data_IF_481163192675
#
_entry.id   IF_481163192675
#
_cell.length_a   1.000
_cell.length_b   1.000
_cell.length_c   1.000
_cell.angle_alpha   90.00
_cell.angle_beta   90.00
_cell.angle_gamma   90.00
#
_symmetry.space_group_name_H-M   'P 1'
#
loop_
_entity.id
_entity.type
_entity.pdbx_description
1 polymer ?
#
# COMPACT_ATOMS: atom_id res chain seq x y z
N UNK A 1 21.49 10.31 4.55
CA UNK A 1 22.40 8.78 3.80
C UNK A 1 22.74 8.33 5.28
N UNK A 2 21.95 6.98 5.29
CA UNK A 2 22.61 5.78 6.80
C UNK A 2 22.86 5.10 5.55
N UNK A 3 24.32 4.97 5.29
CA UNK A 3 25.19 3.66 4.32
C UNK A 3 25.36 2.89 5.03
N UNK A 4 25.10 1.85 4.30
CA UNK A 4 25.05 0.66 4.83
C UNK A 4 26.39 0.36 5.35
N UNK A 5 27.04 0.56 6.80
CA UNK A 5 28.24 0.26 6.90
C UNK A 5 28.03 -1.68 6.29
N UNK A 6 28.84 -1.98 6.43
CA UNK A 6 29.46 -3.35 5.82
C UNK A 6 28.38 -4.82 6.00
N UNK A 7 27.88 -4.99 5.55
CA UNK A 7 26.76 -6.31 5.37
C UNK A 7 25.61 -5.58 6.28
N UNK A 8 25.09 -4.46 6.64
CA UNK A 8 23.92 -4.19 7.17
C UNK A 8 22.77 -4.24 6.07
N UNK A 9 21.77 -4.62 6.40
CA UNK A 9 19.83 -4.62 5.78
C UNK A 9 19.35 -3.13 5.58
N UNK A 10 19.14 -2.30 4.98
CA UNK A 10 18.18 -0.90 4.60
C UNK A 10 17.08 -1.30 4.61
N UNK A 11 15.88 -1.27 5.73
CA UNK A 11 14.82 -1.37 5.21
C UNK A 11 14.19 -0.37 4.08
N UNK A 12 13.28 -0.35 2.82
CA UNK A 12 12.95 0.24 2.41
C UNK A 12 11.37 0.63 2.09
N UNK A 13 10.24 -0.50 2.82
CA UNK A 13 8.65 -0.80 2.66
C UNK A 13 8.15 -2.11 3.41
N UNK A 14 7.31 -1.88 3.41
CA UNK A 14 6.53 -3.20 3.68
C UNK A 14 5.38 -3.11 2.60
N UNK A 15 5.32 -3.81 1.52
CA UNK A 15 4.65 -4.20 0.74
C UNK A 15 3.88 -5.59 0.42
N UNK A 16 3.14 -6.27 -0.48
CA UNK A 16 2.41 -6.91 -1.50
C UNK A 16 3.59 -8.05 -1.85
N UNK A 17 3.46 -9.46 -1.43
CA UNK A 17 4.28 -10.82 -2.03
C UNK A 17 3.66 -11.72 -2.38
N UNK A 18 3.90 -12.40 -3.80
CA UNK A 18 3.00 -13.87 -3.89
C UNK A 18 3.01 -14.50 -3.00
N UNK A 19 1.80 -15.34 -2.48
CA UNK A 19 1.73 -16.32 -1.56
C UNK A 19 2.93 -17.40 -1.77
N UNK A 20 3.34 -17.95 -2.67
CA UNK A 20 4.19 -18.80 -3.02
C UNK A 20 5.80 -17.98 -2.39
N UNK A 21 6.01 -16.59 -2.48
CA UNK A 21 7.22 -16.01 -1.91
C UNK A 21 8.02 -16.47 -0.98
N UNK A 22 9.05 -16.39 -0.17
CA UNK A 22 9.68 -17.44 0.59
C UNK A 22 10.36 -16.10 1.05
N UNK A 23 10.16 -15.70 2.75
CA UNK A 23 10.87 -15.13 3.20
C UNK A 23 13.09 -15.20 2.93
N UNK A 24 13.72 -14.29 3.16
CA UNK A 24 14.99 -14.36 2.98
C UNK A 24 15.91 -14.81 3.71
N UNK A 25 15.45 -14.61 5.11
CA UNK A 25 15.59 -15.09 6.27
C UNK A 25 15.32 -16.57 6.27
N UNK A 26 16.50 -17.08 6.75
CA UNK A 26 15.65 -18.91 7.13
C UNK A 26 15.35 -18.78 8.59
N UNK A 27 14.56 -19.76 8.99
CA UNK A 27 14.13 -19.80 9.96
C UNK A 27 15.00 -20.77 10.34
N UNK A 28 14.72 -21.01 12.30
CA UNK A 28 15.40 -21.89 13.41
C UNK A 28 15.86 -23.33 12.72
N UNK A 29 15.07 -23.73 11.77
CA UNK A 29 15.14 -24.87 11.02
C UNK A 29 15.91 -24.81 9.82
N UNK A 30 16.48 -23.77 9.90
CA UNK A 30 17.05 -24.06 8.29
C UNK A 30 16.53 -24.04 6.70
N UNK A 31 14.72 -24.16 7.26
CA UNK A 31 13.95 -23.72 5.89
C UNK A 31 13.13 -22.13 6.19
N UNK A 32 13.48 -21.87 4.54
CA UNK A 32 12.40 -20.90 4.73
C UNK A 32 10.95 -20.43 4.62
N UNK A 33 10.54 -20.03 5.80
CA UNK A 33 9.04 -19.95 5.74
C UNK A 33 8.41 -18.93 4.68
N UNK A 34 7.02 -19.01 4.41
CA UNK A 34 6.27 -18.12 3.39
C UNK A 34 5.88 -16.61 4.24
N UNK A 35 4.49 -16.00 3.52
CA UNK A 35 4.13 -14.95 3.99
C UNK A 35 2.46 -15.59 4.36
N UNK A 36 1.77 -15.75 4.87
CA UNK A 36 0.63 -15.89 5.29
C UNK A 36 -0.39 -15.20 4.58
N UNK A 37 -0.33 -14.35 5.30
CA UNK A 37 -1.08 -13.33 4.80
C UNK A 37 -0.63 -12.27 3.24
N UNK A 38 0.75 -12.83 2.55
CA UNK A 38 1.12 -11.81 1.57
C UNK A 38 1.78 -10.69 1.79
N UNK A 39 2.27 -10.12 3.12
CA UNK A 39 2.83 -9.29 3.48
C UNK A 39 4.25 -9.57 3.87
N UNK A 40 4.86 -8.40 3.59
CA UNK A 40 6.47 -8.72 3.47
C UNK A 40 7.49 -7.18 4.07
N UNK A 41 8.24 -7.03 4.60
CA UNK A 41 9.13 -6.05 4.52
C UNK A 41 10.09 -6.20 3.80
N UNK A 42 10.18 -5.09 2.72
CA UNK A 42 10.94 -5.33 1.74
C UNK A 42 12.64 -4.49 2.36
N UNK A 43 13.59 -5.51 2.35
CA UNK A 43 14.92 -5.08 2.71
C UNK A 43 15.94 -4.95 1.64
N UNK A 44 16.87 -4.07 1.55
CA UNK A 44 17.13 -4.03 1.04
C UNK A 44 18.86 -4.10 1.07
N UNK A 45 19.83 -4.94 0.43
CA UNK A 45 21.49 -5.25 0.59
C UNK A 45 22.18 -3.99 0.12
N UNK A 46 23.34 -4.30 0.80
CA UNK A 46 24.74 -3.53 0.00
C UNK A 46 24.83 -3.02 -1.37
N UNK A 47 24.51 -4.68 -2.18
CA UNK A 47 24.41 -4.61 -3.83
C UNK A 47 23.24 -3.74 -4.29
N UNK A 48 22.49 -3.23 -3.50
CA UNK A 48 21.15 -2.52 -4.30
C UNK A 48 20.02 -3.66 -4.69
N UNK A 49 20.33 -4.82 -4.17
CA UNK A 49 19.27 -5.92 -4.26
C UNK A 49 18.24 -5.67 -3.21
N UNK A 50 16.72 -6.19 -3.70
CA UNK A 50 15.43 -5.92 -2.34
C UNK A 50 15.39 -7.64 -2.67
N UNK A 51 14.55 -8.04 -1.29
CA UNK A 51 14.52 -8.89 -0.74
C UNK A 51 13.30 -8.77 0.19
N UNK A 52 12.24 -9.92 0.52
CA UNK A 52 11.17 -9.69 1.29
C UNK A 52 11.75 -10.70 2.39
N UNK A 53 10.97 -10.16 3.63
CA UNK A 53 11.60 -10.72 4.94
C UNK A 53 10.02 -10.53 5.93
N UNK A 54 9.88 -11.47 6.34
CA UNK A 54 8.68 -11.42 7.47
C UNK A 54 8.75 -10.53 8.31
N UNK A 55 8.08 -10.24 9.45
CA UNK A 55 8.00 -9.10 10.24
C UNK A 55 9.53 -9.60 11.54
N UNK A 56 9.38 -10.65 12.10
CA UNK A 56 10.68 -10.90 13.00
C UNK A 56 11.46 -11.04 12.62
N UNK A 57 11.45 -11.45 11.08
CA UNK A 57 13.15 -11.47 10.35
C UNK A 57 13.54 -10.40 10.07
N UNK A 58 13.08 -9.71 9.79
CA UNK A 58 13.46 -8.17 9.26
C UNK A 58 13.58 -7.19 10.76
N UNK A 59 13.38 -7.87 11.62
CA UNK A 59 13.73 -7.28 13.07
C UNK A 59 15.01 -7.52 13.32
N UNK A 60 15.05 -9.12 13.43
CA UNK A 60 16.19 -9.61 13.46
C UNK A 60 17.81 -9.27 12.45
N UNK A 61 17.73 -8.59 11.26
CA UNK A 61 17.91 -8.16 10.30
C UNK A 61 18.58 -6.84 10.35
N UNK A 62 17.81 -6.25 11.50
CA UNK A 62 18.20 -4.84 11.12
C UNK A 62 18.81 -4.67 12.30
N UNK A 63 20.25 -3.85 12.76
CA UNK A 63 20.61 -3.35 13.40
C UNK A 63 19.95 -2.10 14.40
N UNK A 64 18.96 -1.59 13.96
CA UNK A 64 18.11 -0.89 14.78
C UNK A 64 16.65 -0.93 14.09
N UNK A 65 15.91 -1.80 14.91
CA UNK A 65 14.77 -2.50 14.70
C UNK A 65 13.45 -1.26 14.28
N UNK A 66 13.79 -0.29 15.28
CA UNK A 66 12.87 0.78 14.84
C UNK A 66 13.29 1.64 13.69
N UNK A 67 13.97 1.19 12.93
CA UNK A 67 13.83 1.61 11.44
C UNK A 67 12.78 1.07 10.24
N UNK A 68 11.97 0.06 10.46
CA UNK A 68 10.73 -0.30 10.31
C UNK A 68 9.73 0.42 10.21
N UNK A 69 9.73 1.19 11.55
CA UNK A 69 8.52 2.22 11.72
C UNK A 69 8.60 3.66 10.55
N UNK A 70 9.83 3.60 9.81
CA UNK A 70 10.30 4.68 9.03
C UNK A 70 10.23 4.58 7.40
N UNK A 71 9.35 3.13 6.74
CA UNK A 71 9.24 3.20 5.95
C UNK A 71 7.68 3.51 5.59
N UNK A 72 7.46 3.71 4.56
CA UNK A 72 6.23 3.48 3.53
C UNK A 72 5.77 2.34 3.75
N UNK A 73 4.19 2.11 4.21
CA UNK A 73 3.34 0.80 4.73
C UNK A 73 2.31 1.22 3.49
N UNK A 74 2.35 0.01 1.98
CA UNK A 74 1.37 -0.25 1.24
C UNK A 74 0.33 -1.26 0.95
N UNK A 75 0.57 -1.82 2.32
CA UNK A 75 -0.29 -2.94 2.90
C UNK A 75 -1.42 -2.37 3.72
N UNK A 76 -1.46 -1.41 4.31
CA UNK A 76 -2.12 -0.70 5.59
C UNK A 76 -3.67 -0.95 5.20
N UNK A 77 -4.13 -0.81 4.01
CA UNK A 77 -5.27 -0.64 3.42
C UNK A 77 -5.64 -2.45 3.36
N UNK A 78 -4.72 -3.34 4.19
CA UNK A 78 -5.22 -4.66 4.14
C UNK A 78 -6.09 -4.92 5.10
N UNK A 79 -6.99 -5.78 5.23
CA UNK A 79 -7.80 -6.05 6.80
C UNK A 79 -7.01 -7.94 6.19
N UNK A 80 -6.31 -8.45 6.79
CA UNK A 80 -5.87 -9.81 7.54
C UNK A 80 -6.10 -10.07 8.77
N UNK A 81 -7.16 -10.16 9.28
CA UNK A 81 -7.72 -10.35 10.59
C UNK A 81 -6.91 -9.41 11.66
N UNK A 82 -7.28 -8.37 11.57
CA UNK A 82 -6.91 -7.50 13.19
C UNK A 82 -8.00 -7.58 14.06
N UNK A 83 -8.58 -8.52 13.66
CA UNK A 83 -9.69 -9.05 15.29
C UNK A 83 -8.39 -8.87 16.70
N UNK A 84 -7.34 -9.66 16.51
CA UNK A 84 -6.26 -9.69 17.31
C UNK A 84 -5.68 -8.37 17.43
N UNK A 85 -5.74 -7.30 16.57
CA UNK A 85 -4.56 -5.83 16.59
C UNK A 85 -5.48 -4.96 16.94
N UNK A 86 -6.85 -5.12 17.35
CA UNK A 86 -7.80 -4.43 17.68
C UNK A 86 -7.92 -3.58 18.99
N UNK A 87 -7.64 -5.06 19.59
CA UNK A 87 -7.28 -5.20 20.98
C UNK A 87 -6.20 -4.69 22.02
N UNK A 88 -4.99 -4.99 21.17
CA UNK A 88 -3.97 -4.18 21.34
C UNK A 88 -3.45 -2.50 20.92
N UNK A 89 -4.53 -2.22 20.40
CA UNK A 89 -4.88 -0.87 20.20
C UNK A 89 -5.72 -0.16 20.86
N UNK A 90 -6.13 -0.61 21.55
CA UNK A 90 -7.57 -0.70 22.98
C UNK A 90 -6.82 -0.36 24.10
N UNK A 91 -5.54 -1.33 24.24
CA UNK A 91 -5.01 -1.51 25.62
C UNK A 91 -4.11 -0.58 25.13
N UNK A 92 -3.26 -0.22 24.17
CA UNK A 92 -2.43 0.83 23.91
C UNK A 92 -2.81 2.43 24.09
N UNK A 93 -4.56 2.76 24.23
CA UNK A 93 -5.02 3.78 24.46
C UNK A 93 -4.63 4.49 25.61
N UNK A 94 -4.60 4.14 26.86
CA UNK A 94 -4.48 4.07 28.28
C UNK A 94 -2.97 5.20 28.33
N UNK A 95 -2.20 4.94 27.62
CA UNK A 95 -0.63 5.62 27.68
C UNK A 95 -0.70 7.41 27.05
N UNK A 96 -0.79 8.61 27.77
CA UNK A 96 -0.76 9.86 27.70
C UNK A 96 -0.03 9.69 26.47
N UNK A 97 -0.73 9.86 25.01
CA UNK A 97 -0.15 10.00 23.74
C UNK A 97 0.71 11.37 24.13
N UNK A 98 1.93 11.34 24.37
CA UNK A 98 2.67 12.45 23.77
C UNK A 98 2.51 13.17 22.67
N UNK A 99 3.13 14.43 22.84
CA UNK A 99 3.17 15.59 21.53
C UNK A 99 4.05 14.97 20.70
N UNK A 100 4.11 14.35 19.27
CA UNK A 100 4.82 14.43 18.51
C UNK A 100 5.79 15.16 18.01
N UNK A 101 7.42 14.92 18.23
CA UNK A 101 8.48 15.87 17.99
C UNK A 101 8.33 16.26 16.31
N UNK A 102 8.99 17.26 16.43
CA UNK A 102 8.86 17.76 14.92
C UNK A 102 9.85 16.70 14.17
N UNK A 103 10.59 15.91 14.58
CA UNK A 103 11.63 15.21 13.74
C UNK A 103 10.50 13.90 13.72
N UNK A 104 9.25 13.54 14.69
CA UNK A 104 8.51 12.53 13.78
C UNK A 104 7.06 12.88 12.85
N UNK A 105 7.05 14.49 12.92
CA UNK A 105 6.08 15.15 12.10
C UNK A 105 6.93 14.94 10.39
N UNK A 106 8.42 15.44 10.36
CA UNK A 106 8.81 15.62 9.23
C UNK A 106 9.12 13.91 8.95
N UNK A 107 9.24 12.97 9.65
CA UNK A 107 9.78 11.89 8.94
C UNK A 107 7.96 11.21 8.49
N UNK A 108 6.73 11.57 9.44
CA UNK A 108 5.48 11.19 8.69
C UNK A 108 5.11 11.57 7.94
N UNK A 109 5.54 13.13 7.66
CA UNK A 109 5.23 13.74 6.52
C UNK A 109 6.20 13.56 5.20
N UNK A 110 7.48 12.91 5.18
CA UNK A 110 8.46 12.06 4.23
C UNK A 110 7.73 10.96 3.86
N UNK A 111 6.74 10.22 4.79
CA UNK A 111 6.51 8.71 4.07
C UNK A 111 5.11 9.09 3.47
N UNK A 112 4.33 9.81 3.92
CA UNK A 112 3.29 9.90 3.19
C UNK A 112 3.67 10.45 1.55
N UNK A 113 4.42 11.61 1.56
CA UNK A 113 4.94 11.73 0.16
C UNK A 113 5.33 11.16 -0.26
N UNK A 114 6.56 10.13 -0.06
CA UNK A 114 7.12 8.68 -0.56
C UNK A 114 5.68 8.13 -1.31
N UNK A 115 4.82 7.41 -0.16
CA UNK A 115 3.51 6.82 -0.28
C UNK A 115 3.11 7.38 -1.51
N UNK A 116 2.73 8.42 -1.56
CA UNK A 116 2.02 9.38 -2.58
C UNK A 116 2.62 9.21 -3.97
N UNK A 117 3.69 9.49 -4.11
CA UNK A 117 4.64 9.38 -5.00
C UNK A 117 4.80 8.40 -5.87
N UNK A 118 5.16 6.89 -5.35
CA UNK A 118 5.17 5.79 -5.57
C UNK A 118 3.96 5.30 -6.04
N UNK A 119 2.53 5.38 -5.06
CA UNK A 119 1.81 5.19 -5.45
C UNK A 119 0.67 5.73 -7.33
N UNK A 120 1.06 7.00 -7.18
CA UNK A 120 0.81 7.97 -8.54
C UNK A 120 1.61 7.23 -9.69
N UNK A 121 3.21 6.66 -9.76
CA UNK A 121 4.31 6.86 -10.53
C UNK A 121 4.60 5.23 -10.53
N UNK A 122 4.28 4.37 -9.90
CA UNK A 122 4.59 2.98 -9.95
C UNK A 122 3.65 2.25 -9.20
N UNK A 123 3.18 2.09 -8.24
CA UNK A 123 2.09 1.05 -7.71
C UNK A 123 0.78 0.64 -8.60
N UNK A 124 0.10 1.91 -8.22
CA UNK A 124 -1.28 1.91 -9.38
C UNK A 124 -1.09 2.31 -10.51
N UNK A 125 0.24 2.89 -11.12
CA UNK A 125 0.16 3.10 -12.53
C UNK A 125 0.71 1.73 -12.87
N UNK A 126 1.66 0.85 -12.24
CA UNK A 126 0.97 -0.52 -13.02
C UNK A 126 0.08 -1.44 -13.40
N UNK A 127 -0.73 -1.03 -12.70
CA UNK A 127 -2.47 -1.88 -12.47
C UNK A 127 -2.72 -1.88 -14.31
N UNK A 128 -3.16 -2.98 -15.06
CA UNK A 128 -3.05 -3.01 -16.15
C UNK A 128 -4.53 -2.19 -16.54
N UNK A 129 -4.28 -1.49 -17.83
CA UNK A 129 -5.19 -0.80 -18.11
C UNK A 129 -5.95 0.63 -17.09
N UNK A 130 -5.35 0.63 -16.43
CA UNK A 130 -5.62 1.84 -15.46
C UNK A 130 -5.52 3.20 -16.08
N UNK A 131 -6.40 4.27 -15.35
CA UNK A 131 -6.59 5.39 -16.03
C UNK A 131 -5.07 6.13 -16.28
N UNK A 132 -4.85 6.64 -17.55
CA UNK A 132 -4.21 7.54 -17.47
C UNK A 132 -3.25 8.77 -16.54
N UNK A 133 -4.64 9.04 -16.13
CA UNK A 133 -4.68 10.43 -15.01
C UNK A 133 -3.87 9.87 -13.52
N UNK A 134 -3.84 8.64 -13.65
CA UNK A 134 -2.89 7.95 -12.28
C UNK A 134 -1.42 8.38 -12.50
N UNK A 135 -0.72 8.40 -13.27
CA UNK A 135 0.67 9.20 -13.73
C UNK A 135 0.14 10.16 -13.74
N UNK A 136 0.81 10.83 -12.90
CA UNK A 136 1.30 12.97 -13.19
C UNK A 136 2.27 12.99 -13.58
N UNK A 137 2.24 13.89 -14.65
CA UNK A 137 3.94 14.27 -15.06
C UNK A 137 4.51 15.59 -14.30
N UNK A 138 3.91 16.11 -13.83
CA UNK A 138 4.67 17.04 -12.49
C UNK A 138 5.30 16.27 -12.05
N UNK A 139 5.25 15.12 -11.05
CA UNK A 139 6.05 14.18 -10.37
C UNK A 139 7.03 13.38 -10.76
N UNK A 140 7.12 13.50 -12.25
CA UNK A 140 8.31 12.85 -13.07
C UNK A 140 9.32 13.11 -12.35
N UNK A 141 9.95 14.19 -12.97
CA UNK A 141 11.48 14.31 -12.49
C UNK A 141 11.23 14.03 -11.08
N UNK A 142 10.28 14.58 -10.30
CA UNK A 142 10.90 14.17 -8.64
C UNK A 142 11.07 12.37 -8.57
N UNK A 143 10.06 11.35 -8.62
CA UNK A 143 10.41 10.06 -9.14
C UNK A 143 11.57 9.50 -9.51
N UNK A 144 11.82 10.25 -10.62
CA UNK A 144 13.21 9.86 -11.13
C UNK A 144 14.38 9.58 -10.28
N UNK A 145 14.39 11.04 -9.78
CA UNK A 145 15.41 11.45 -8.54
C UNK A 145 15.34 10.72 -7.64
N UNK A 146 14.31 10.03 -6.65
CA UNK A 146 13.87 9.08 -5.69
C UNK A 146 14.29 8.21 -6.45
N UNK A 147 14.01 7.44 -7.44
CA UNK A 147 14.61 6.18 -7.59
C UNK A 147 15.93 6.05 -7.89
N UNK A 148 17.35 6.99 -8.65
CA UNK A 148 18.17 7.51 -8.38
C UNK A 148 18.97 6.82 -6.67
N UNK A 149 18.16 7.97 -5.41
CA UNK A 149 18.76 8.38 -4.24
C UNK A 149 18.23 7.90 -3.45
N UNK A 150 16.81 7.49 -3.44
CA UNK A 150 16.24 7.04 -2.10
C UNK A 150 15.58 7.64 -1.74
N UNK A 151 15.64 9.23 -1.91
CA UNK A 151 15.92 10.47 -1.04
C UNK A 151 15.02 11.46 -1.61
N UNK A 152 14.20 12.40 -0.37
CA UNK A 152 13.46 13.03 -1.10
C UNK A 152 14.40 14.78 -0.39
N UNK A 153 14.27 16.35 -1.28
CA UNK A 153 14.68 17.16 0.09
C UNK A 153 12.88 17.66 0.47
N UNK A 154 13.56 18.59 1.55
CA UNK A 154 11.72 18.77 2.20
C UNK A 154 10.87 19.61 0.96
N UNK A 155 11.87 20.65 0.37
CA UNK A 155 10.91 21.11 -0.80
C UNK A 155 10.22 20.17 -1.73
N UNK A 156 10.54 18.90 -1.86
CA UNK A 156 9.88 17.78 -2.89
C UNK A 156 8.60 17.37 -2.12
N UNK A 157 8.83 16.50 -0.68
CA UNK A 157 7.97 16.08 -0.07
C UNK A 157 6.61 18.09 0.02
N UNK A 158 6.90 18.78 1.07
CA UNK A 158 6.19 19.80 0.91
C UNK A 158 5.43 20.17 -0.36
N UNK A 159 5.84 20.18 -1.84
CA UNK A 159 5.12 20.27 -2.70
C UNK A 159 4.55 18.90 -3.35
N UNK A 160 5.21 17.47 -3.38
CA UNK A 160 4.11 16.34 -2.72
C UNK A 160 2.99 16.46 -2.15
N UNK A 161 2.67 17.05 -0.96
CA UNK A 161 2.22 16.92 0.07
C UNK A 161 0.97 18.31 -0.78
N UNK A 162 1.17 19.32 -1.16
CA UNK A 162 0.24 20.21 -1.39
C UNK A 162 -0.32 19.87 -2.64
N UNK A 163 0.14 19.32 -3.67
CA UNK A 163 -1.09 18.30 -4.42
C UNK A 163 -1.51 17.59 -4.13
N UNK A 164 -1.23 16.44 -3.09
CA UNK A 164 -2.46 15.35 -2.63
C UNK A 164 -3.53 16.43 -1.68
N UNK A 165 -2.92 17.64 -1.06
CA UNK A 165 -4.12 18.05 -0.32
C UNK A 165 -4.85 18.88 -0.61
N UNK A 166 -4.60 19.19 -2.42
CA UNK A 166 -5.39 20.91 -3.03
C UNK A 166 -6.75 19.98 -3.31
N UNK A 167 -7.73 20.87 -3.01
CA UNK A 167 -8.73 20.36 -3.67
C UNK A 167 -9.16 20.13 -4.90
N UNK A 168 -8.53 20.48 -5.64
CA UNK A 168 -8.60 20.68 -6.93
C UNK A 168 -7.51 19.15 -7.55
N UNK A 169 -7.49 18.40 -6.63
CA UNK A 169 -6.76 16.91 -6.88
C UNK A 169 -8.18 16.14 -6.48
N UNK A 170 -8.75 15.16 -7.29
CA UNK A 170 -9.63 14.26 -7.19
C UNK A 170 -9.28 13.35 -6.40
N UNK A 171 -10.63 13.09 -5.17
CA UNK A 171 -10.86 12.16 -4.24
C UNK A 171 -10.22 10.80 -4.81
N UNK A 172 -10.32 10.32 -5.77
CA UNK A 172 -10.18 8.67 -6.30
C UNK A 172 -8.37 8.66 -6.84
N UNK A 173 -7.87 10.38 -6.74
CA UNK A 173 -6.42 10.24 -6.88
C UNK A 173 -5.56 11.08 -5.66
N UNK A 174 -6.63 10.61 -4.39
CA UNK A 174 -5.15 10.88 -3.33
C UNK A 174 -5.08 10.14 -2.58
N UNK A 175 -4.06 9.66 -1.92
CA UNK A 175 -3.24 8.61 -1.54
C UNK A 175 -3.83 7.05 -0.71
N UNK A 176 -4.90 7.91 0.17
CA UNK A 176 -6.05 6.72 1.05
C UNK A 176 -7.15 5.96 -0.14
N UNK A 177 -7.36 6.42 -1.49
CA UNK A 177 -8.22 6.14 -2.29
C UNK A 177 -7.26 4.79 -3.34
N UNK A 178 -5.88 5.34 -3.74
CA UNK A 178 -5.07 4.55 -4.42
C UNK A 178 -4.41 3.83 -3.10
N UNK A 179 -4.19 3.48 -2.33
CA UNK A 179 -4.02 2.45 -1.52
C UNK A 179 -5.05 1.48 -1.57
N UNK A 180 -6.09 1.81 -1.55
CA UNK A 180 -7.73 0.83 -1.68
C UNK A 180 -7.71 0.30 -3.26
N UNK A 181 -7.48 0.92 -4.03
CA UNK A 181 -6.89 0.44 -5.18
C UNK A 181 -5.89 -0.23 -5.54
N UNK A 182 -4.52 0.03 -5.07
CA UNK A 182 -3.84 -1.33 -4.60
C UNK A 182 -4.15 -2.31 -4.50
N UNK A 183 -4.41 -2.27 -3.30
CA UNK A 183 -5.11 -3.50 -2.36
C UNK A 183 -5.68 -4.03 -3.22
N UNK A 184 -6.90 -3.86 -3.21
CA UNK A 184 -8.25 -4.37 -4.48
C UNK A 184 -7.09 -5.37 -5.58
N UNK A 185 -6.66 -4.91 -6.52
CA UNK A 185 -5.66 -5.14 -7.35
C UNK A 185 -4.77 -6.68 -6.81
N UNK A 186 -3.97 -6.04 -5.99
CA UNK A 186 -3.49 -7.42 -5.65
C UNK A 186 -3.88 -8.38 -5.40
N UNK A 187 -5.39 -8.21 -3.90
CA UNK A 187 -6.41 -9.13 -4.13
C UNK A 187 -6.96 -10.12 -5.26
N UNK A 188 -7.58 -9.27 -6.49
CA UNK A 188 -8.40 -9.17 -7.38
C UNK A 188 -7.40 -10.08 -8.09
N UNK A 189 -6.17 -10.33 -8.51
CA UNK A 189 -4.99 -10.98 -9.06
C UNK A 189 -4.88 -12.23 -8.43
N UNK A 190 -4.99 -11.74 -7.00
CA UNK A 190 -4.67 -13.41 -6.40
C UNK A 190 -5.92 -14.31 -6.67
N UNK A 191 -7.05 -14.06 -6.40
CA UNK A 191 -8.34 -14.74 -6.85
C UNK A 191 -8.56 -15.45 -8.07
N UNK A 192 -7.84 -14.45 -9.06
CA UNK A 192 -7.67 -14.60 -10.20
C UNK A 192 -6.98 -15.89 -10.48
N UNK A 193 -5.61 -16.12 -10.20
CA UNK A 193 -4.62 -16.75 -10.50
C UNK A 193 -5.09 -17.97 -9.70
N UNK A 194 -5.70 -17.98 -8.29
CA UNK A 194 -6.60 -19.53 -7.97
C UNK A 194 -7.37 -19.90 -8.07
N UNK A 195 -8.47 -19.32 -9.48
CA UNK A 195 -9.54 -19.54 -9.40
C UNK A 195 -9.67 -20.64 -11.04
N UNK A 196 -10.19 -22.19 -10.49
CA UNK A 196 -10.42 -22.89 -11.92
C UNK A 196 -11.49 -22.85 -12.58
N UNK A 197 -12.45 -21.84 -12.51
CA UNK A 197 -13.50 -21.64 -13.08
C UNK A 197 -13.55 -20.63 -13.46
N UNK A 198 -14.22 -20.53 -15.33
CA UNK A 198 -14.22 -19.96 -16.24
C UNK A 198 -14.79 -18.42 -15.84
N UNK A 199 -16.01 -18.82 -15.68
CA UNK A 199 -17.06 -17.73 -15.40
C UNK A 199 -16.41 -17.03 -13.96
N UNK A 200 -16.31 -17.22 -13.09
CA UNK A 200 -15.63 -16.60 -12.05
C UNK A 200 -14.67 -15.73 -12.20
N UNK A 201 -13.27 -16.36 -13.35
CA UNK A 201 -12.50 -15.50 -13.42
C UNK A 201 -12.59 -14.43 -14.33
N UNK A 202 -13.80 -14.86 -15.33
CA UNK A 202 -14.87 -13.69 -16.26
C UNK A 202 -14.83 -12.06 -15.68
N UNK A 203 -15.71 -13.05 -14.10
CA UNK A 203 -16.23 -12.06 -13.76
C UNK A 203 -15.23 -11.42 -12.46
N UNK A 204 -14.35 -11.53 -12.34
CA UNK A 204 -12.89 -11.07 -11.31
C UNK A 204 -12.26 -10.12 -12.15
N UNK A 205 -12.52 -10.66 -13.41
CA UNK A 205 -11.40 -9.90 -14.13
C UNK A 205 -12.43 -8.34 -14.73
N UNK A 206 -13.41 -8.59 -14.84
CA UNK A 206 -14.29 -7.42 -15.05
C UNK A 206 -14.34 -6.15 -13.95
N UNK A 207 -14.24 -6.81 -12.74
CA UNK A 207 -14.04 -5.88 -11.47
C UNK A 207 -12.73 -5.65 -11.78
N UNK A 208 -11.77 -5.92 -11.58
CA UNK A 208 -10.19 -5.26 -12.00
C UNK A 208 -10.30 -4.49 -13.22
N UNK A 209 -10.86 -4.75 -14.23
CA UNK A 209 -11.09 -3.46 -15.49
C UNK A 209 -11.93 -2.25 -15.02
N UNK A 210 -13.46 -2.71 -14.04
CA UNK A 210 -13.81 -1.71 -13.61
C UNK A 210 -13.25 -0.32 -12.49
N UNK A 211 -12.41 -1.70 -11.76
CA UNK A 211 -11.33 -0.79 -11.18
C UNK A 211 -10.32 -0.11 -11.47
N UNK A 212 -9.72 -1.08 -12.59
CA UNK A 212 -8.48 0.46 -13.66
C UNK A 212 -9.35 2.02 -13.88
N UNK A 213 -10.51 1.42 -14.55
CA UNK A 213 -10.93 2.69 -14.72
C UNK A 213 -11.69 3.83 -13.97
N UNK A 214 -12.32 3.08 -13.08
CA UNK A 214 -13.27 4.27 -12.03
C UNK A 214 -12.59 4.39 -10.73
N UNK A 215 -11.39 3.28 -10.57
CA UNK A 215 -10.40 3.84 -9.35
C UNK A 215 -10.63 3.16 -7.99
N UNK A 216 -12.43 2.89 -8.24
CA UNK A 216 -13.45 2.63 -7.16
C UNK A 216 -13.88 1.43 -7.04
N UNK A 217 -14.34 0.23 -6.07
CA UNK A 217 -15.04 -0.32 -5.74
C UNK A 217 -16.59 -0.13 -4.78
N UNK A 218 -17.46 -0.59 -5.30
CA UNK A 218 -18.80 -0.58 -4.19
C UNK A 218 -18.45 -1.54 -3.10
N UNK A 219 -19.11 -1.60 -1.92
CA UNK A 219 -18.95 -2.55 -1.08
C UNK A 219 -19.71 -3.94 -1.17
N UNK A 220 -20.75 -3.81 -2.47
CA UNK A 220 -21.21 -5.01 -3.44
C UNK A 220 -20.08 -5.64 -4.36
N UNK A 221 -19.69 -5.17 -5.05
CA UNK A 221 -18.17 -5.29 -5.77
C UNK A 221 -17.68 -6.58 -4.88
N UNK A 222 -17.23 -5.63 -4.04
CA UNK A 222 -16.14 -6.02 -2.82
C UNK A 222 -16.54 -7.81 -2.32
N UNK A 223 -18.23 -7.65 -1.93
CA UNK A 223 -18.26 -8.31 -0.91
C UNK A 223 -18.72 -9.64 -1.97
N UNK A 224 -19.12 -9.15 -3.51
CA UNK A 224 -19.21 -10.14 -4.90
C UNK A 224 -18.11 -10.90 -5.16
N UNK A 225 -16.91 -10.23 -4.79
CA UNK A 225 -15.63 -10.71 -5.24
C UNK A 225 -15.10 -11.41 -4.40
N UNK A 226 -15.78 -11.50 -2.85
CA UNK A 226 -15.23 -12.25 -1.84
C UNK A 226 -13.65 -11.42 -1.35
N UNK A 227 -13.48 -10.60 -1.34
CA UNK A 227 -12.05 -9.73 -0.91
C UNK A 227 -12.97 -9.06 0.56
N UNK A 228 -12.02 -9.12 1.24
CA UNK A 228 -11.66 -8.79 2.56
C UNK A 228 -11.13 -6.95 2.16
N UNK A 229 -11.83 -5.87 3.07
CA UNK A 229 -11.13 -4.77 2.38
C UNK A 229 -10.76 -3.92 4.02
N UNK A 230 -10.26 -2.74 3.93
CA UNK A 230 -10.37 -1.94 5.25
C UNK A 230 -11.99 -1.16 5.41
N UNK A 231 -12.22 -1.67 6.80
CA UNK A 231 -13.77 -0.98 6.53
C UNK A 231 -14.42 0.25 5.92
N UNK A 232 -13.32 1.48 5.34
CA UNK A 232 -13.35 2.64 5.01
C UNK A 232 -13.13 2.76 3.60
N UNK A 233 -12.74 1.82 2.91
CA UNK A 233 -12.65 1.42 1.58
C UNK A 233 -13.38 2.18 0.45
N UNK A 234 -12.79 2.83 -0.44
CA UNK A 234 -13.76 4.29 -1.08
C UNK A 234 -14.50 4.55 -0.65
N UNK A 235 -14.65 4.74 0.45
CA UNK A 235 -15.55 5.54 1.70
C UNK A 235 -15.67 7.48 1.43
N UNK A 236 -14.08 7.52 1.19
CA UNK A 236 -14.01 9.13 0.91
C UNK A 236 -15.09 10.20 0.15
N UNK A 237 -14.82 11.19 0.63
CA UNK A 237 -16.01 12.02 0.24
C UNK A 237 -15.61 12.50 -1.14
N UNK A 238 -16.74 12.17 -1.95
CA UNK A 238 -16.72 12.82 -3.59
C UNK A 238 -15.85 12.19 -4.41
N UNK A 239 -15.29 10.77 -3.69
CA UNK A 239 -14.77 9.86 -4.84
C UNK A 239 -16.18 9.25 -5.58
N UNK A 240 -17.11 9.05 -5.11
CA UNK A 240 -18.48 8.68 -6.35
C UNK A 240 -18.99 9.94 -6.90
N UNK A 241 -18.77 10.36 -8.27
CA UNK A 241 -19.09 11.41 -9.24
C UNK A 241 -20.29 11.88 -8.80
N UNK A 242 -21.01 13.22 -8.89
CA UNK A 242 -22.58 13.31 -8.73
C UNK A 242 -23.08 12.36 -9.87
N UNK A 243 -22.87 11.63 -11.08
CA UNK A 243 -23.46 11.11 -12.03
C UNK A 243 -23.09 9.82 -11.43
N UNK A 244 -22.44 8.80 -10.24
CA UNK A 244 -22.44 7.42 -9.66
C UNK A 244 -22.75 7.68 -8.30
N UNK A 245 -24.41 7.50 -9.05
CA UNK A 245 -24.85 7.02 -7.71
C UNK A 245 -24.16 5.87 -6.40
N UNK A 246 -24.63 6.50 -5.24
CA UNK A 246 -24.05 5.42 -4.07
C UNK A 246 -24.92 4.26 -4.20
N UNK A 247 -23.85 2.97 -4.67
CA UNK A 247 -25.30 1.52 -4.51
C UNK A 247 -25.10 1.53 -3.24
N UNK A 248 -26.41 2.50 -2.56
CA UNK A 248 -26.80 1.80 -1.22
C UNK A 248 -27.91 3.06 -0.87
N UNK A 249 -28.33 3.48 -1.85
CA UNK A 249 -29.58 4.47 -1.82
C UNK A 249 -30.86 4.26 -2.87
N UNK A 250 -30.50 3.52 -4.09
CA UNK A 250 -31.26 3.12 -4.94
C UNK A 250 -31.58 1.57 -4.71
N UNK A 251 -32.48 0.92 -4.20
CA UNK A 251 -33.10 -0.52 -4.30
C UNK A 251 -32.67 -1.05 -5.17
N UNK A 252 -33.83 -2.71 -5.49
CA UNK A 252 -33.73 -3.83 -5.60
C UNK A 252 -32.86 -3.26 -7.22
N UNK A 253 -32.37 -3.86 -8.50
CA UNK A 253 -32.75 -4.73 -9.24
C UNK A 253 -31.84 -5.76 -10.04
N UNK A 254 -31.95 -7.19 -10.20
CA UNK A 254 -31.96 -8.72 -10.59
C UNK A 254 -30.45 -8.94 -9.34
#
# INVERSE_FOLDING_TARGET
MTQAQHGGWIPVRKDFVDLDTRCHARGTTGRHHGFPDGRAYILRDAQGHEYPFGETCARAALLHPSLLAQVPDYTERDMVRQAEALDASLAAASVPRRRPTVAQRDAAQRLAAIRYLVLRMEKVAAVPRVQPTVRFAPLQDVYEQFQRTGDMSRAQVARILAIEKSPTTPPRLKATNLLDVYTAHVKLERLIAASNRLDNIRFLRSLHDWLARQLVLSAAQIAAAGIEMHPQAFSSPGIWGPDDARPGEGGQLF
#
